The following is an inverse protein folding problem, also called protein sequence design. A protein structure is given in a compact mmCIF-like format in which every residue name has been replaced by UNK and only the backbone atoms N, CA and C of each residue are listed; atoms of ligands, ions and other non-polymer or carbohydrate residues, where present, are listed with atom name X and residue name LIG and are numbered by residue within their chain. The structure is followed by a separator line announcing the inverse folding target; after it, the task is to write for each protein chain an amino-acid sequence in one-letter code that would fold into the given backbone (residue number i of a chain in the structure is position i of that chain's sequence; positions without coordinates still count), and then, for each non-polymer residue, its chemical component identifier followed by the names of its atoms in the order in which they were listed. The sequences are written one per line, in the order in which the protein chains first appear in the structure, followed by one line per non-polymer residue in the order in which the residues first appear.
data_IF_162772948462
#
_entry.id   IF_162772948462
#
_cell.length_a   1.000
_cell.length_b   1.000
_cell.length_c   1.000
_cell.angle_alpha   90.00
_cell.angle_beta   90.00
_cell.angle_gamma   90.00
#
_symmetry.space_group_name_H-M   'P 1'
#
loop_
_entity.id
_entity.type
_entity.pdbx_description
1 polymer ?
#
# COMPACT_ATOMS: atom_id res chain seq x y z
N UNK A 1 3.31 -40.51 24.14
CA UNK A 1 5.00 -40.52 23.76
C UNK A 1 5.28 -40.81 22.34
N UNK A 2 5.04 -40.28 21.29
CA UNK A 2 4.98 -40.73 19.94
C UNK A 2 5.86 -39.15 19.44
N UNK A 3 7.21 -39.45 18.68
CA UNK A 3 7.87 -37.97 18.86
C UNK A 3 7.86 -37.84 17.58
N UNK A 4 8.08 -36.71 16.39
CA UNK A 4 7.98 -35.98 15.86
C UNK A 4 9.06 -36.53 14.47
N UNK A 5 8.77 -36.50 13.17
CA UNK A 5 9.66 -36.40 11.95
C UNK A 5 9.22 -38.10 11.12
N UNK A 6 8.00 -37.92 10.16
CA UNK A 6 8.17 -38.50 9.15
C UNK A 6 7.99 -37.40 7.64
N UNK A 7 8.76 -36.16 7.26
CA UNK A 7 8.43 -35.72 5.81
C UNK A 7 9.73 -35.25 5.29
N UNK A 8 10.82 -36.74 5.42
CA UNK A 8 11.98 -36.28 4.69
C UNK A 8 11.62 -36.56 3.15
N UNK A 9 11.56 -35.53 2.19
CA UNK A 9 10.97 -35.46 0.89
C UNK A 9 11.69 -36.48 0.15
N UNK A 10 11.01 -37.06 -1.03
CA UNK A 10 12.01 -37.98 -1.49
C UNK A 10 13.04 -37.96 -2.36
N UNK A 11 13.96 -36.67 -2.37
CA UNK A 11 14.65 -36.31 -3.47
C UNK A 11 15.84 -35.76 -2.81
N UNK A 12 16.15 -36.07 -1.38
CA UNK A 12 17.84 -35.71 -0.81
C UNK A 12 18.00 -34.35 -0.51
N UNK A 13 17.08 -33.50 -1.60
CA UNK A 13 16.81 -31.69 -1.26
C UNK A 13 16.89 -31.63 -0.43
N UNK A 14 17.13 -30.78 0.52
CA UNK A 14 16.70 -29.92 1.82
C UNK A 14 15.32 -29.34 1.52
N UNK A 15 14.22 -29.70 1.93
CA UNK A 15 13.06 -28.74 1.64
C UNK A 15 13.35 -27.55 2.70
N UNK A 16 13.02 -26.43 1.84
CA UNK A 16 13.35 -24.60 2.29
C UNK A 16 12.94 -24.90 3.64
N UNK A 17 13.13 -24.74 4.54
CA UNK A 17 13.10 -24.34 6.24
C UNK A 17 11.90 -23.34 6.40
N UNK A 18 10.84 -23.44 6.00
CA UNK A 18 9.73 -22.48 6.23
C UNK A 18 9.77 -21.84 7.27
N UNK A 19 9.85 -20.82 8.05
CA UNK A 19 9.83 -20.75 9.45
C UNK A 19 8.22 -20.46 9.23
N UNK A 20 7.53 -21.79 9.98
CA UNK A 20 5.74 -21.73 9.90
C UNK A 20 5.31 -21.12 11.86
N UNK A 21 6.50 -20.33 12.42
CA UNK A 21 6.60 -19.79 13.46
C UNK A 21 6.43 -18.53 12.81
N UNK A 22 7.01 -17.63 12.36
CA UNK A 22 7.59 -16.37 11.91
C UNK A 22 6.45 -16.25 10.65
N UNK A 23 5.97 -17.32 9.24
CA UNK A 23 4.78 -17.13 9.05
C UNK A 23 3.60 -16.55 10.08
N UNK A 24 3.52 -17.62 10.28
CA UNK A 24 2.15 -17.50 11.89
C UNK A 24 2.00 -16.06 12.67
N UNK A 25 2.94 -15.38 13.00
CA UNK A 25 3.03 -14.41 13.24
C UNK A 25 3.21 -13.63 12.65
N UNK A 26 3.66 -13.29 11.39
CA UNK A 26 3.26 -12.26 10.44
C UNK A 26 1.52 -12.32 9.87
N UNK A 27 1.43 -13.58 9.97
CA UNK A 27 -0.45 -13.39 9.28
C UNK A 27 -1.22 -12.92 10.40
N UNK A 28 -0.71 -13.40 11.67
CA UNK A 28 -1.71 -12.96 12.81
C UNK A 28 -1.50 -11.40 13.20
N UNK A 29 -0.50 -10.97 13.25
CA UNK A 29 -0.29 -9.56 13.45
C UNK A 29 -1.00 -8.66 11.78
N UNK A 30 -0.68 -8.78 10.67
CA UNK A 30 -1.81 -8.64 9.66
C UNK A 30 -3.32 -8.70 10.05
N UNK A 31 -3.42 -9.84 10.18
CA UNK A 31 -5.01 -9.78 10.56
C UNK A 31 -5.42 -8.99 11.73
N UNK A 32 -4.22 -8.97 12.72
CA UNK A 32 -4.45 -8.07 14.05
C UNK A 32 -5.28 -6.76 13.76
N UNK A 33 -4.21 -6.03 12.59
CA UNK A 33 -3.61 -4.48 11.54
C UNK A 33 -5.28 -4.39 11.04
N UNK A 34 -5.30 -5.19 10.21
CA UNK A 34 -6.50 -5.64 9.16
C UNK A 34 -8.14 -5.36 9.73
N UNK A 35 -8.51 -6.04 11.32
CA UNK A 35 -9.16 -6.06 12.06
C UNK A 35 -9.68 -4.60 12.60
N UNK A 36 -8.54 -4.24 13.19
CA UNK A 36 -8.70 -2.71 13.75
C UNK A 36 -9.11 -1.93 12.93
N UNK A 37 -8.50 -1.78 11.75
CA UNK A 37 -9.12 -0.55 10.39
C UNK A 37 -10.42 -1.28 10.37
N UNK A 38 -10.86 -2.46 10.07
CA UNK A 38 -11.84 -2.48 9.82
C UNK A 38 -13.39 -1.58 10.43
N UNK A 39 -12.63 -2.46 12.04
CA UNK A 39 -13.72 -1.76 13.14
C UNK A 39 -13.75 -0.27 13.29
N UNK A 40 -12.67 0.28 13.16
CA UNK A 40 -12.33 1.52 13.17
C UNK A 40 -12.92 2.94 11.98
N UNK A 41 -12.88 2.20 10.43
CA UNK A 41 -13.43 3.01 9.54
C UNK A 41 -14.46 2.33 8.77
N UNK A 42 -14.34 1.25 8.48
CA UNK A 42 -15.49 0.57 7.59
C UNK A 42 -16.54 -0.56 8.28
N UNK A 43 -16.40 -0.71 9.75
CA UNK A 43 -17.56 -1.27 10.22
C UNK A 43 -19.07 -0.82 10.31
N UNK A 44 -18.94 0.92 10.76
CA UNK A 44 -19.82 1.40 10.77
C UNK A 44 -20.31 2.39 9.93
N UNK A 45 -21.73 2.45 8.96
CA UNK A 45 -22.13 3.34 7.84
C UNK A 45 -21.50 5.08 8.41
N UNK A 46 -21.83 5.27 9.36
CA UNK A 46 -21.34 6.68 9.64
C UNK A 46 -19.76 7.23 9.49
N UNK A 47 -18.76 6.08 10.28
CA UNK A 47 -17.20 6.21 10.32
C UNK A 47 -16.77 6.47 9.04
N UNK A 48 -17.55 5.57 8.09
CA UNK A 48 -16.95 4.78 6.81
C UNK A 48 -17.20 6.11 5.98
N UNK A 49 -18.43 6.35 6.28
CA UNK A 49 -18.80 8.22 5.48
C UNK A 49 -17.77 9.26 5.44
N UNK A 50 -17.58 9.79 6.86
CA UNK A 50 -16.58 10.03 6.94
C UNK A 50 -15.50 10.22 6.96
N UNK A 51 -14.73 9.24 6.74
CA UNK A 51 -13.56 8.21 6.27
C UNK A 51 -13.28 8.86 4.48
N UNK A 52 -14.67 8.54 4.06
CA UNK A 52 -15.06 9.27 2.85
C UNK A 52 -14.30 10.32 2.52
N UNK A 53 -15.35 11.32 3.07
CA UNK A 53 -15.48 12.22 2.94
C UNK A 53 -13.78 13.29 3.16
N UNK A 54 -13.12 12.64 4.42
CA UNK A 54 -11.63 12.81 4.87
C UNK A 54 -10.57 12.73 3.43
N UNK A 55 -11.11 11.43 3.18
CA UNK A 55 -10.20 10.89 2.06
C UNK A 55 -9.91 11.50 0.96
N UNK A 56 -11.39 12.01 0.42
CA UNK A 56 -11.60 13.22 -0.69
C UNK A 56 -10.62 14.42 -0.85
N UNK A 57 -11.21 15.09 0.37
CA UNK A 57 -10.30 16.24 0.60
C UNK A 57 -8.96 16.09 0.74
N UNK A 58 -8.01 15.09 1.05
CA UNK A 58 -7.08 14.96 1.35
C UNK A 58 -6.29 14.48 -0.16
N UNK A 59 -7.28 13.40 -1.31
CA UNK A 59 -6.51 12.91 -2.20
C UNK A 59 -7.06 14.05 -3.16
N UNK A 60 -7.69 15.12 -3.15
CA UNK A 60 -7.88 16.19 -3.96
C UNK A 60 -6.30 16.76 -3.94
N UNK A 61 -5.63 16.94 -3.25
CA UNK A 61 -5.00 18.08 -3.06
C UNK A 61 -3.17 17.22 -3.26
N UNK A 62 -3.72 15.79 -2.64
CA UNK A 62 -2.53 15.48 -3.06
C UNK A 62 -2.32 14.94 -4.68
N UNK A 63 -3.54 14.54 -5.25
CA UNK A 63 -3.71 14.35 -6.52
C UNK A 63 -3.43 15.00 -7.08
N UNK A 64 -3.99 16.32 -7.34
CA UNK A 64 -3.52 17.35 -8.12
C UNK A 64 -2.22 18.10 -8.01
N UNK A 65 -1.60 17.91 -7.02
CA UNK A 65 -0.35 18.29 -6.99
C UNK A 65 0.84 17.32 -7.78
N UNK A 66 0.29 15.92 -7.28
CA UNK A 66 1.08 14.90 -7.87
C UNK A 66 0.90 15.03 -9.60
N UNK A 67 -0.53 14.82 -10.00
CA UNK A 67 -0.23 14.66 -11.48
C UNK A 67 -0.21 15.97 -12.62
N UNK A 68 -0.03 17.23 -11.48
CA UNK A 68 -0.07 18.36 -12.16
C UNK A 68 1.93 18.52 -12.72
N UNK A 69 2.48 17.61 -11.19
CA UNK A 69 3.80 17.49 -11.44
C UNK A 69 4.64 16.43 -12.21
N UNK A 70 3.74 15.62 -12.50
CA UNK A 70 3.97 13.99 -13.41
C UNK A 70 4.00 14.76 -14.65
N UNK A 71 2.28 15.51 -15.04
CA UNK A 71 2.12 16.14 -16.22
C UNK A 71 3.54 17.30 -16.78
N UNK A 72 4.13 17.94 -16.06
CA UNK A 72 5.23 18.85 -15.87
C UNK A 72 6.21 18.10 -16.70
N UNK A 73 6.69 17.34 -15.76
CA UNK A 73 7.69 16.30 -15.99
C UNK A 73 8.17 15.79 -17.21
N UNK A 74 6.36 15.39 -17.81
CA UNK A 74 6.57 14.46 -19.11
C UNK A 74 6.68 15.77 -20.37
N UNK A 75 6.14 16.64 -19.77
CA UNK A 75 6.20 17.94 -20.85
C UNK A 75 7.23 19.02 -20.97
N UNK A 76 8.55 19.13 -20.30
CA UNK A 76 8.81 19.30 -19.90
C UNK A 76 9.68 20.35 -21.43
N UNK A 77 9.69 21.72 -21.36
CA UNK A 77 10.19 22.19 -22.80
C UNK A 77 9.31 22.47 -23.57
N UNK A 78 7.49 21.73 -22.96
CA UNK A 78 6.62 22.02 -24.32
C UNK A 78 5.37 22.83 -24.17
N UNK A 79 5.26 23.12 -22.32
CA UNK A 79 4.37 24.34 -22.09
C UNK A 79 4.48 25.81 -21.85
N UNK A 80 3.41 26.15 -22.19
CA UNK A 80 3.98 28.04 -21.94
C UNK A 80 4.80 28.29 -20.44
N UNK A 81 4.47 27.75 -19.53
CA UNK A 81 4.72 27.91 -18.48
C UNK A 81 6.59 28.02 -18.13
N UNK A 82 6.82 26.85 -19.06
CA UNK A 82 8.55 26.40 -19.07
C UNK A 82 9.39 27.74 -20.16
N UNK A 83 8.22 28.01 -21.26
CA UNK A 83 9.35 29.16 -22.25
C UNK A 83 8.34 30.50 -22.08
N UNK A 84 7.57 30.90 -21.35
CA UNK A 84 6.98 32.14 -20.89
C UNK A 84 8.49 33.52 -20.80
N UNK A 85 8.91 32.73 -19.98
CA UNK A 85 10.14 33.73 -19.77
C UNK A 85 11.00 34.46 -20.88
N UNK A 86 10.15 33.66 -22.13
CA UNK A 86 10.91 34.17 -23.33
C UNK A 86 10.05 35.22 -23.74
N UNK A 87 8.69 35.98 -23.23
CA UNK A 87 7.93 36.43 -24.24
C UNK A 87 7.21 37.65 -23.26
N UNK A 88 7.84 37.31 -21.62
CA UNK A 88 7.69 38.24 -20.96
C UNK A 88 8.48 39.29 -20.37
N UNK A 89 8.23 40.54 -20.00
CA UNK A 89 9.60 41.14 -19.37
C UNK A 89 9.62 41.25 -17.98
#
# INVERSE_FOLDING_TARGET
MATEGSLLSRDGKPSPSYDVTSRRFRLAVIMSLLNTVYRSVFRRTSTFALSIVLGVVLFERAFDQGADLLFERLNQGKMWKHIKHNYEE
#
